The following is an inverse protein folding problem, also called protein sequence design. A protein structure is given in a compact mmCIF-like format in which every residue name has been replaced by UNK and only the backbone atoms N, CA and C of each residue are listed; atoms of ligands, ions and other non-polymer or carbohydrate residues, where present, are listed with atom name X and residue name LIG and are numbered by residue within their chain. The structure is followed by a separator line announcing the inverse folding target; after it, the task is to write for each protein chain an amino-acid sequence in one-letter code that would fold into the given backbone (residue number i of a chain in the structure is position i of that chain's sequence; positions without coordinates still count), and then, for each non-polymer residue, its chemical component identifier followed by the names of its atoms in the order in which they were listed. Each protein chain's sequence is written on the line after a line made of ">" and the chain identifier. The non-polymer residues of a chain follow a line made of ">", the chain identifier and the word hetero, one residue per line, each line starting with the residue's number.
data_IF_992042666177
#
_entry.id   IF_992042666177
#
_cell.length_a   1.000
_cell.length_b   1.000
_cell.length_c   1.000
_cell.angle_alpha   90.00
_cell.angle_beta   90.00
_cell.angle_gamma   90.00
#
_symmetry.space_group_name_H-M   'P 1'
#
loop_
_entity.id
_entity.type
_entity.pdbx_description
1 polymer ?
#
# COMPACT_ATOMS: atom_id res chain seq x y z
N UNK A 1 14.71 -11.08 9.29
CA UNK A 1 14.67 -9.59 9.74
C UNK A 1 15.41 -8.65 8.76
N UNK A 2 16.08 -9.15 7.73
CA UNK A 2 16.71 -7.67 7.02
C UNK A 2 15.72 -7.22 5.91
N UNK A 3 14.68 -8.13 5.34
CA UNK A 3 13.56 -7.80 4.56
C UNK A 3 12.56 -7.04 5.39
N UNK A 4 12.18 -7.76 6.58
CA UNK A 4 11.09 -6.57 7.37
C UNK A 4 11.87 -5.34 7.74
N UNK A 5 12.97 -4.88 7.89
CA UNK A 5 13.32 -3.61 7.68
C UNK A 5 13.64 -3.09 6.60
N UNK A 6 13.75 -3.45 5.44
CA UNK A 6 14.19 -3.55 4.18
C UNK A 6 12.32 -2.56 3.49
N UNK A 7 11.58 -3.13 3.50
CA UNK A 7 10.25 -3.04 3.21
C UNK A 7 9.57 -1.94 4.11
N UNK A 8 9.60 -2.27 5.67
CA UNK A 8 9.16 -1.22 6.16
C UNK A 8 9.85 0.21 6.01
N UNK A 9 10.72 0.40 6.01
CA UNK A 9 11.23 1.68 5.17
C UNK A 9 10.84 2.06 4.03
N UNK A 10 10.45 1.25 2.91
CA UNK A 10 10.07 1.16 1.50
C UNK A 10 8.78 1.46 1.29
N UNK A 11 7.78 1.37 2.56
CA UNK A 11 6.74 1.51 2.90
C UNK A 11 6.19 3.25 3.47
N UNK A 12 7.59 3.33 4.55
CA UNK A 12 7.34 4.85 5.15
C UNK A 12 7.91 5.68 3.92
N UNK A 13 9.02 5.80 3.04
CA UNK A 13 9.17 6.53 1.87
C UNK A 13 8.16 6.55 0.90
N UNK A 14 7.55 5.88 0.29
CA UNK A 14 6.03 5.89 -0.11
C UNK A 14 5.12 6.59 0.12
N UNK A 15 4.43 6.21 1.44
CA UNK A 15 3.73 6.50 2.11
C UNK A 15 4.13 8.63 2.45
N UNK A 16 5.17 9.04 2.66
CA UNK A 16 5.77 10.43 2.93
C UNK A 16 5.61 10.92 1.48
N UNK A 17 5.53 10.34 0.25
CA UNK A 17 5.76 10.78 -0.81
C UNK A 17 4.43 10.64 -1.49
N UNK A 18 3.57 10.08 -0.90
CA UNK A 18 2.18 10.40 -1.66
C UNK A 18 1.49 11.51 -0.73
N UNK A 19 1.84 11.68 0.29
CA UNK A 19 1.82 12.89 0.92
C UNK A 19 1.61 13.96 0.17
N UNK A 20 2.80 14.13 -0.08
CA UNK A 20 4.11 15.07 -0.72
C UNK A 20 2.62 15.40 -2.30
N UNK A 21 2.91 14.77 -2.90
CA UNK A 21 2.54 14.70 -4.05
C UNK A 21 0.75 15.09 -4.14
N UNK A 22 0.57 14.50 -3.09
CA UNK A 22 -0.97 14.99 -2.52
C UNK A 22 -1.07 16.35 -2.53
N UNK A 23 -0.05 17.53 -1.76
CA UNK A 23 0.07 18.64 -1.62
C UNK A 23 0.19 19.48 -2.53
N UNK A 24 1.13 19.01 -4.06
CA UNK A 24 1.59 19.73 -5.37
C UNK A 24 0.49 18.74 -6.11
N UNK A 25 -0.72 18.36 -5.95
CA UNK A 25 -2.27 18.48 -7.14
C UNK A 25 -1.73 17.12 -7.68
N UNK A 26 -0.78 16.54 -7.73
CA UNK A 26 -0.29 15.65 -8.64
C UNK A 26 -1.14 14.26 -8.40
N UNK A 27 -2.27 13.87 -8.79
CA UNK A 27 -3.13 12.70 -8.19
C UNK A 27 -3.25 11.54 -8.82
N UNK A 28 -2.62 11.14 -9.92
CA UNK A 28 -2.12 10.23 -10.79
C UNK A 28 -0.70 9.74 -9.89
N UNK A 29 0.10 10.31 -9.37
CA UNK A 29 0.79 10.13 -8.38
C UNK A 29 0.55 9.43 -7.02
N UNK A 30 -0.62 10.35 -6.44
CA UNK A 30 -0.99 9.84 -5.00
C UNK A 30 -1.31 8.10 -5.55
N UNK A 31 -2.29 7.74 -6.73
CA UNK A 31 -3.07 6.72 -6.61
C UNK A 31 -1.81 5.63 -6.99
N UNK A 32 -0.59 5.76 -7.49
CA UNK A 32 0.51 5.11 -7.34
C UNK A 32 1.29 4.60 -6.36
N UNK A 33 1.37 5.85 -5.65
CA UNK A 33 2.07 5.85 -4.23
C UNK A 33 1.08 4.97 -3.51
N UNK A 34 -0.22 5.14 -3.12
CA UNK A 34 -0.77 4.90 -1.90
C UNK A 34 -0.63 3.08 -2.08
N UNK A 35 -0.94 2.55 -3.11
CA UNK A 35 -0.62 0.88 -3.37
C UNK A 35 0.57 0.62 -3.13
N UNK A 36 1.52 0.87 -3.83
CA UNK A 36 2.79 0.74 -3.44
C UNK A 36 3.51 0.74 -2.05
N UNK A 37 2.94 2.12 -1.18
CA UNK A 37 3.12 1.65 -0.14
C UNK A 37 2.74 0.63 0.88
N UNK A 38 1.18 0.43 0.63
CA UNK A 38 0.74 -0.84 1.32
C UNK A 38 1.26 -2.04 0.59
N UNK A 39 1.61 -2.55 -0.46
CA UNK A 39 1.98 -3.58 -1.12
C UNK A 39 3.43 -3.58 -0.24
N UNK A 40 4.38 -2.68 0.02
CA UNK A 40 5.35 -2.75 0.72
C UNK A 40 5.59 -3.43 2.15
N UNK A 41 4.23 -2.39 2.84
CA UNK A 41 3.90 -3.04 4.72
C UNK A 41 3.55 -4.59 4.33
N UNK A 42 3.31 -5.27 3.28
CA UNK A 42 2.36 -6.88 2.81
C UNK A 42 3.74 -7.16 3.18
N UNK A 43 4.69 -6.57 1.73
CA UNK A 43 5.85 -7.69 1.68
C UNK A 43 6.85 -7.49 2.76
N UNK A 44 7.10 -6.77 3.65
CA UNK A 44 7.53 -6.79 4.93
C UNK A 44 6.62 -7.53 5.97
N UNK A 45 5.53 -7.88 6.38
CA UNK A 45 4.92 -8.92 6.69
C UNK A 45 5.03 -10.02 6.35
N UNK A 46 4.70 -10.28 5.13
CA UNK A 46 5.28 -11.77 4.37
C UNK A 46 6.73 -12.38 4.57
N UNK A 47 7.30 -11.22 4.89
CA UNK A 47 8.81 -11.65 5.20
C UNK A 47 8.64 -12.49 6.47
N UNK A 48 8.07 -12.31 7.67
CA UNK A 48 7.89 -13.03 8.57
C UNK A 48 7.54 -14.45 8.79
N UNK A 49 6.82 -14.91 7.10
CA UNK A 49 6.74 -15.73 7.13
C UNK A 49 7.10 -16.67 5.79
N UNK A 50 8.51 -15.77 5.61
CA UNK A 50 9.48 -16.88 4.80
C UNK A 50 8.83 -16.09 3.04
N UNK A 51 8.14 -15.41 2.77
CA UNK A 51 7.11 -15.60 1.78
C UNK A 51 7.49 -14.18 1.19
N UNK A 52 7.89 -14.17 -0.25
CA UNK A 52 8.48 -12.84 -1.19
C UNK A 52 7.64 -13.40 -2.43
N UNK A 53 6.87 -12.13 -2.61
CA UNK A 53 5.67 -12.15 -3.74
C UNK A 53 6.56 -11.69 -4.81
N UNK A 54 7.27 -10.52 -4.76
CA UNK A 54 8.15 -9.50 -5.81
C UNK A 54 9.11 -10.54 -6.16
N UNK A 55 9.48 -11.70 -6.13
CA UNK A 55 10.62 -13.01 -6.53
C UNK A 55 9.79 -13.52 -8.03
N UNK A 56 8.26 -13.42 -7.89
CA UNK A 56 7.60 -14.37 -9.32
C UNK A 56 6.38 -12.13 -9.78
N UNK A 57 6.99 -11.58 -10.26
CA UNK A 57 6.57 -10.85 -10.82
C UNK A 57 5.02 -10.29 -11.49
N UNK A 58 5.50 -11.55 -12.48
CA UNK A 58 3.34 -11.43 -12.93
C UNK A 58 2.99 -11.93 -12.18
N UNK A 59 2.73 -12.56 -11.20
CA UNK A 59 1.98 -12.83 -10.03
C UNK A 59 1.67 -12.11 -8.63
N UNK A 60 2.61 -11.29 -8.78
CA UNK A 60 3.20 -10.79 -7.41
C UNK A 60 1.83 -9.83 -6.70
N UNK A 61 0.94 -8.90 -7.77
CA UNK A 61 0.14 -8.52 -6.95
C UNK A 61 -1.12 -9.43 -6.74
N UNK A 62 -1.69 -9.99 -7.58
CA UNK A 62 -2.30 -11.36 -7.46
C UNK A 62 -2.30 -12.30 -6.36
N UNK A 63 -1.09 -12.15 -5.91
CA UNK A 63 -0.81 -13.08 -4.41
C UNK A 63 -0.36 -12.36 -3.51
N UNK A 64 -0.39 -10.69 -3.89
CA UNK A 64 -0.52 -10.03 -2.19
C UNK A 64 -1.49 -10.07 -1.71
N UNK A 65 -2.34 -9.15 -2.82
CA UNK A 65 -3.54 -9.11 -2.50
C UNK A 65 -4.65 -10.54 -1.77
N UNK A 66 -4.54 -11.78 -2.56
CA UNK A 66 -4.80 -12.81 -1.64
C UNK A 66 -4.16 -13.06 0.03
N UNK A 67 -2.78 -13.02 0.28
CA UNK A 67 -2.57 -13.24 1.27
C UNK A 67 -2.79 -12.04 2.24
N UNK A 68 -2.97 -10.71 1.50
CA UNK A 68 -3.40 -9.85 2.33
C UNK A 68 -5.21 -9.95 3.18
N UNK A 69 -6.00 -10.19 1.79
CA UNK A 69 -7.46 -10.36 2.64
C UNK A 69 -7.85 -11.22 2.91
N UNK A 70 -6.85 -12.31 2.94
CA UNK A 70 -6.83 -13.70 4.23
C UNK A 70 -6.37 -13.58 5.58
N UNK A 71 -5.26 -12.68 5.55
CA UNK A 71 -4.57 -12.16 6.95
C UNK A 71 -5.49 -11.47 7.42
N UNK A 72 -5.94 -10.02 6.98
CA UNK A 72 -6.70 -9.06 7.27
C UNK A 72 -7.94 -8.95 6.49
N UNK A 73 -8.89 -9.70 6.79
CA UNK A 73 -9.95 -9.53 5.76
C UNK A 73 -10.65 -8.15 6.31
N UNK A 74 -10.87 -7.80 7.39
CA UNK A 74 -11.69 -6.15 7.80
C UNK A 74 -10.98 -4.90 6.89
N UNK A 75 -9.70 -5.45 6.23
CA UNK A 75 -9.10 -4.59 5.92
C UNK A 75 -8.71 -4.37 3.87
N UNK A 76 -9.74 -5.55 3.62
CA UNK A 76 -10.26 -6.03 2.08
C UNK A 76 -10.66 -4.92 1.60
N UNK A 77 -11.79 -4.32 2.01
CA UNK A 77 -12.53 -2.88 1.20
C UNK A 77 -11.30 -1.22 0.91
N UNK A 78 -10.38 -1.47 1.91
CA UNK A 78 -9.39 -0.45 1.86
C UNK A 78 -8.31 -0.33 0.80
N UNK A 79 -7.82 -2.01 0.58
CA UNK A 79 -7.24 -2.58 -0.35
C UNK A 79 -7.73 -2.32 -2.00
N UNK A 80 -9.41 -2.64 -1.59
CA UNK A 80 -9.73 -2.94 -3.14
C UNK A 80 -9.87 -1.25 -3.51
N UNK A 81 -10.49 -0.51 -2.75
CA UNK A 81 -10.50 1.00 -2.76
C UNK A 81 -8.78 1.49 -3.57
N UNK A 82 -7.80 1.27 -3.26
CA UNK A 82 -6.27 1.96 -3.22
C UNK A 82 -6.30 0.64 -5.07
N UNK A 83 -6.82 -0.12 -4.97
CA UNK A 83 -6.32 -0.59 -6.68
C UNK A 83 -7.24 -0.17 -7.49
N UNK A 84 -8.54 0.51 -7.12
CA UNK A 84 -9.63 0.98 -7.99
C UNK A 84 -8.62 2.49 -8.01
N UNK A 85 -8.31 3.12 -7.17
CA UNK A 85 -7.78 4.47 -7.30
C UNK A 85 -6.47 4.66 -8.47
N UNK A 86 -6.10 3.73 -8.31
CA UNK A 86 -4.81 2.81 -8.65
C UNK A 86 -4.96 3.16 -10.26
N UNK A 87 -6.22 2.45 -10.76
CA UNK A 87 -6.79 2.01 -12.17
C UNK A 87 -7.18 3.56 -12.69
N UNK A 88 -8.07 4.35 -11.33
CA UNK A 88 -8.91 5.60 -11.89
C UNK A 88 -7.95 6.80 -12.20
N UNK A 89 -7.61 6.44 -11.07
CA UNK A 89 -6.16 8.14 -10.98
C UNK A 89 -4.98 7.98 -12.00
N UNK A 90 -4.64 6.74 -12.09
CA UNK A 90 -3.47 6.75 -12.58
C UNK A 90 -3.81 6.71 -14.09
N UNK A 91 -4.66 6.20 -14.57
CA UNK A 91 -5.33 6.57 -16.53
C UNK A 91 -5.99 7.62 -16.68
N UNK A 92 -6.97 8.49 -15.53
CA UNK A 92 -7.87 9.46 -15.68
C UNK A 92 -7.34 11.01 -14.73
N UNK A 93 -6.26 10.66 -13.95
CA UNK A 93 -5.54 11.86 -13.83
C UNK A 93 -6.19 12.86 -13.24
N UNK A 94 -7.16 13.35 -12.80
CA UNK A 94 -8.33 14.26 -12.44
C UNK A 94 -9.19 14.39 -11.53
N UNK A 95 -8.93 13.59 -10.52
CA UNK A 95 -10.17 13.24 -8.98
C UNK A 95 -9.25 13.95 -7.52
N UNK A 96 -9.30 15.29 -7.57
CA UNK A 96 -8.52 15.14 -5.89
C UNK A 96 -9.59 14.83 -4.75
N UNK A 97 -10.69 14.31 -4.75
CA UNK A 97 -11.37 13.55 -3.49
C UNK A 97 -11.03 11.92 -3.75
N UNK A 98 -10.74 11.46 -5.14
CA UNK A 98 -10.45 10.01 -4.92
C UNK A 98 -8.66 9.67 -4.37
N UNK A 99 -8.04 10.74 -4.90
CA UNK A 99 -6.90 11.09 -4.36
C UNK A 99 -7.07 10.84 -2.52
N UNK A 100 -7.87 11.88 -2.55
CA UNK A 100 -8.20 11.78 -0.76
C UNK A 100 -8.23 10.89 -0.65
N UNK A 101 -9.11 9.98 -0.92
CA UNK A 101 -9.88 8.49 -0.01
C UNK A 101 -9.21 7.46 -0.65
N UNK A 102 -7.73 7.65 -1.28
CA UNK A 102 -7.32 6.65 -1.08
C UNK A 102 -5.60 7.18 -0.31
N UNK A 103 -5.40 8.45 -0.15
CA UNK A 103 -4.74 8.39 1.58
C UNK A 103 -5.12 7.81 2.48
N UNK A 104 -6.66 8.60 2.49
CA UNK A 104 -7.36 8.00 3.77
C UNK A 104 -7.52 6.15 3.78
N UNK A 105 -7.50 5.57 2.87
CA UNK A 105 -7.62 4.21 2.99
C UNK A 105 -6.37 3.71 3.22
N UNK A 106 -5.00 4.03 2.62
CA UNK A 106 -3.54 3.77 2.41
C UNK A 106 -3.46 4.27 4.18
N UNK A 107 -3.57 5.03 4.54
CA UNK A 107 -3.71 5.57 6.13
C UNK A 107 -4.21 4.43 7.28
N UNK A 108 -5.30 3.96 6.96
CA UNK A 108 -6.02 3.40 7.92
C UNK A 108 -5.38 2.07 7.97
N UNK A 109 -5.04 1.18 6.46
CA UNK A 109 -4.21 -0.01 6.16
C UNK A 109 -2.99 0.33 7.62
N UNK A 110 -2.01 1.13 7.24
CA UNK A 110 -0.47 1.44 7.70
C UNK A 110 -1.19 1.21 9.43
N UNK A 111 -1.91 1.73 9.89
CA UNK A 111 -1.94 2.17 11.33
C UNK A 111 -2.75 0.76 11.80
N UNK A 112 -3.42 -0.21 11.04
CA UNK A 112 -4.16 -1.37 11.87
C UNK A 112 -3.05 -1.91 11.51
N UNK A 113 -2.04 -2.50 10.43
CA UNK A 113 -0.59 -3.15 10.27
C UNK A 113 -0.05 -2.87 11.76
N UNK A 114 0.02 -1.78 11.85
CA UNK A 114 1.38 -1.09 12.89
C UNK A 114 1.10 -1.72 14.20
N UNK A 115 -0.71 -1.30 14.41
CA UNK A 115 -1.34 -1.69 15.98
C UNK A 115 -1.16 -3.40 16.13
N UNK A 116 -1.57 -4.45 14.90
CA UNK A 116 -1.29 -5.70 15.26
C UNK A 116 -0.10 -6.44 15.57
N UNK A 117 0.73 -5.41 14.45
CA UNK A 117 2.46 -6.28 14.28
C UNK A 117 3.53 -5.79 15.30
N UNK A 118 2.96 -4.58 15.64
CA UNK A 118 4.63 -3.68 15.98
C UNK A 118 5.32 -3.29 15.42
N UNK A 119 5.48 -3.42 13.93
CA UNK A 119 5.93 -3.04 13.06
C UNK A 119 5.70 -1.44 12.27
N UNK A 120 6.78 -0.51 12.38
CA UNK A 120 6.41 0.33 12.41
C UNK A 120 6.42 1.04 10.43
N UNK A 121 5.83 1.51 9.98
CA UNK A 121 5.58 1.96 8.58
C UNK A 121 5.01 3.62 8.42
N UNK A 122 4.95 4.79 9.74
CA UNK A 122 5.45 5.68 9.48
C UNK A 122 6.17 6.35 9.99
#
# INVERSE_FOLDING_TARGET
>A
MGDVRLHSRLAKEKREAAHDEFTKGRYTVVGDLTIKAVEQAIEALASLEDLHFHVHPKSAHARRIRWFKRKFPELSGYIDMLWGAYGTLGYGGINGDRAKKALEAMEVILNELERKTGIRFK
#
